data_IF_206788518951
#
_entry.id   IF_206788518951
#
_cell.length_a   1.000
_cell.length_b   1.000
_cell.length_c   1.000
_cell.angle_alpha   90.00
_cell.angle_beta   90.00
_cell.angle_gamma   90.00
#
_symmetry.space_group_name_H-M   'P 1'
#
loop_
_entity.id
_entity.type
_entity.pdbx_description
1 polymer ?
#
# COMPACT_ATOMS: atom_id res chain seq x y z
N UNK A 1 -10.53 3.99 19.54
CA UNK A 1 -10.98 5.17 19.80
C UNK A 1 -10.60 5.47 21.65
N UNK A 2 -10.33 6.85 22.06
CA UNK A 2 -10.52 7.24 23.18
C UNK A 2 -11.49 7.63 23.53
N UNK A 3 -11.77 6.87 25.11
CA UNK A 3 -12.53 6.91 26.12
C UNK A 3 -12.59 8.39 27.03
N UNK A 4 -11.46 8.49 27.13
CA UNK A 4 -10.93 9.70 28.43
C UNK A 4 -10.29 10.60 27.89
N UNK A 5 -10.55 11.66 26.83
CA UNK A 5 -9.46 12.77 26.95
C UNK A 5 -8.53 13.19 27.92
N UNK A 6 -9.60 14.14 28.58
CA UNK A 6 -9.15 14.59 29.78
C UNK A 6 -7.91 13.61 30.70
N UNK A 7 -8.72 12.53 31.27
CA UNK A 7 -7.54 11.64 31.95
C UNK A 7 -6.43 11.07 30.86
N UNK A 8 -6.70 10.52 29.81
CA UNK A 8 -5.12 10.52 29.00
C UNK A 8 -4.25 11.79 28.98
N UNK A 9 -5.13 12.95 28.69
CA UNK A 9 -3.69 13.83 28.97
C UNK A 9 -3.29 14.32 30.32
N UNK A 10 -3.87 13.97 31.34
CA UNK A 10 -3.13 14.05 32.23
C UNK A 10 -2.28 12.86 32.76
N UNK A 11 -2.61 11.84 32.08
CA UNK A 11 -1.84 10.13 32.88
C UNK A 11 -0.63 10.31 31.91
N UNK A 12 -0.59 10.90 30.30
CA UNK A 12 0.39 10.67 29.20
C UNK A 12 0.52 11.85 28.50
N UNK A 13 -0.16 12.84 28.84
CA UNK A 13 0.21 14.01 28.03
C UNK A 13 1.27 15.43 28.86
N UNK A 14 2.02 15.02 29.94
CA UNK A 14 2.96 15.26 30.70
C UNK A 14 3.94 15.48 29.70
N UNK A 15 4.58 16.68 29.94
CA UNK A 15 5.81 17.22 29.19
C UNK A 15 7.15 15.99 29.35
N UNK A 16 7.40 15.52 30.11
CA UNK A 16 8.18 14.63 30.78
C UNK A 16 7.89 13.19 29.64
N UNK A 17 6.86 13.25 28.91
CA UNK A 17 6.52 11.67 28.61
C UNK A 17 6.40 12.43 26.87
N UNK A 18 6.85 13.31 26.76
CA UNK A 18 6.66 13.54 25.45
C UNK A 18 7.15 13.34 24.43
N UNK A 19 9.08 12.59 25.10
CA UNK A 19 9.92 12.05 24.29
C UNK A 19 9.40 10.44 23.67
N UNK A 20 8.10 9.77 24.60
CA UNK A 20 7.64 8.49 25.01
C UNK A 20 6.73 8.47 23.39
N UNK A 21 5.69 9.58 24.17
CA UNK A 21 4.92 9.85 22.85
C UNK A 21 5.59 10.26 20.97
N UNK A 22 6.65 10.95 21.03
CA UNK A 22 7.34 10.96 19.76
C UNK A 22 8.20 10.14 19.36
N UNK A 23 8.63 8.78 20.40
CA UNK A 23 8.95 8.34 19.87
C UNK A 23 8.36 6.77 19.49
N UNK A 24 6.90 6.72 20.33
CA UNK A 24 5.85 5.84 19.35
C UNK A 24 5.15 6.16 18.34
N UNK A 25 4.93 7.40 17.95
CA UNK A 25 4.49 7.77 17.28
C UNK A 25 4.87 7.62 15.57
N UNK A 26 6.46 8.43 16.08
CA UNK A 26 7.41 7.75 14.73
C UNK A 26 7.64 6.77 14.15
N UNK A 27 7.54 5.27 15.53
CA UNK A 27 7.44 3.59 15.13
C UNK A 27 6.39 3.10 14.35
N UNK A 28 5.35 4.17 14.78
CA UNK A 28 3.84 4.08 14.13
C UNK A 28 3.78 4.27 12.80
N UNK A 29 3.78 5.44 12.76
CA UNK A 29 4.03 6.28 11.27
C UNK A 29 4.90 5.64 10.18
N UNK A 30 6.03 4.36 10.84
CA UNK A 30 6.93 3.78 9.32
C UNK A 30 5.99 2.38 9.60
N UNK A 31 5.07 2.14 10.57
CA UNK A 31 4.45 0.73 10.13
C UNK A 31 4.77 -0.14 11.17
N UNK A 32 5.63 0.38 12.21
CA UNK A 32 6.55 -0.39 12.94
C UNK A 32 5.35 -1.52 13.81
N UNK A 33 5.92 -2.47 14.32
CA UNK A 33 5.28 -3.35 15.36
C UNK A 33 4.67 -2.62 16.53
N UNK A 34 3.55 -2.51 16.70
CA UNK A 34 2.96 -1.90 18.47
C UNK A 34 4.04 -2.77 19.64
N UNK A 35 4.96 -3.46 19.30
CA UNK A 35 5.12 -4.18 20.35
C UNK A 35 7.00 -3.63 20.42
N UNK A 36 7.13 -3.95 21.55
CA UNK A 36 9.03 -3.87 21.75
C UNK A 36 9.59 -2.64 21.98
N UNK A 37 10.44 -1.93 22.64
CA UNK A 37 10.99 -1.13 23.78
C UNK A 37 11.71 0.15 22.94
N UNK A 38 11.05 1.14 24.16
CA UNK A 38 11.88 2.43 23.31
C UNK A 38 12.83 3.32 24.45
N UNK A 39 13.90 3.21 24.23
CA UNK A 39 15.23 4.04 25.05
C UNK A 39 15.24 5.38 24.99
N UNK A 40 15.19 6.04 26.48
CA UNK A 40 16.09 7.32 26.46
C UNK A 40 17.42 7.22 27.36
N UNK A 41 17.98 8.05 26.18
CA UNK A 41 20.01 8.32 26.79
C UNK A 41 19.65 9.20 27.55
N UNK A 42 20.27 9.53 28.74
CA UNK A 42 20.28 10.39 30.17
C UNK A 42 19.23 10.77 30.16
N UNK A 43 18.09 10.24 30.76
CA UNK A 43 17.20 10.78 31.15
C UNK A 43 16.92 11.92 32.37
N UNK A 44 16.27 12.78 32.23
CA UNK A 44 15.71 13.48 33.12
C UNK A 44 15.74 13.09 34.66
N UNK A 45 16.16 13.49 36.03
CA UNK A 45 15.27 12.90 36.82
C UNK A 45 13.66 13.17 36.89
N UNK A 46 13.16 13.90 36.49
CA UNK A 46 11.81 14.33 36.04
C UNK A 46 11.20 13.52 35.02
N UNK A 47 11.71 13.14 34.35
CA UNK A 47 11.31 12.06 33.06
C UNK A 47 11.36 10.79 33.14
N UNK A 48 12.13 10.40 34.19
CA UNK A 48 12.33 9.08 34.76
C UNK A 48 11.01 8.53 35.91
N UNK A 49 10.90 9.72 36.88
CA UNK A 49 9.89 9.53 38.06
C UNK A 49 8.69 9.41 37.04
N UNK A 50 8.38 10.44 35.91
CA UNK A 50 7.16 10.03 35.16
C UNK A 50 7.08 9.10 34.74
N UNK A 51 7.96 8.27 33.95
CA UNK A 51 7.52 6.64 33.35
C UNK A 51 7.45 5.76 34.48
N UNK A 52 8.72 5.89 35.93
CA UNK A 52 8.42 5.02 36.66
C UNK A 52 7.16 5.01 37.28
N UNK A 53 6.13 6.20 37.51
CA UNK A 53 4.79 6.45 38.11
C UNK A 53 3.82 5.73 36.79
N UNK A 54 4.04 6.04 35.71
CA UNK A 54 3.57 5.22 34.80
C UNK A 54 3.49 3.98 34.80
N UNK A 55 4.74 3.25 34.89
CA UNK A 55 4.10 2.09 34.86
C UNK A 55 4.33 1.35 36.70
N UNK A 56 3.81 2.01 37.38
CA UNK A 56 3.86 1.58 38.74
C UNK A 56 5.02 0.79 38.91
N UNK A 57 6.28 1.11 38.86
CA UNK A 57 7.53 0.39 39.40
C UNK A 57 8.20 0.98 39.76
N UNK A 58 9.16 0.61 40.53
CA UNK A 58 9.90 1.48 41.81
C UNK A 58 11.30 2.26 40.96
N UNK A 59 11.48 3.39 41.77
CA UNK A 59 12.45 4.36 41.48
C UNK A 59 13.68 3.52 40.25
N UNK A 60 13.67 3.51 39.17
CA UNK A 60 14.64 2.88 38.31
C UNK A 60 15.67 3.94 38.24
N UNK A 61 17.46 3.42 38.28
CA UNK A 61 17.97 3.78 37.92
C UNK A 61 19.15 3.70 36.84
N UNK A 62 20.34 4.21 36.27
CA UNK A 62 21.07 4.03 35.44
C UNK A 62 21.15 5.28 34.33
N UNK A 63 22.40 5.08 33.20
CA UNK A 63 22.22 5.78 32.16
C UNK A 63 21.21 5.85 30.98
N UNK A 64 20.69 4.76 30.93
CA UNK A 64 19.24 4.77 30.14
C UNK A 64 18.05 4.27 30.78
N UNK A 65 16.59 5.25 30.42
CA UNK A 65 15.62 4.49 30.88
C UNK A 65 14.70 3.88 29.34
N UNK A 66 14.01 2.49 29.74
CA UNK A 66 13.41 1.62 28.83
C UNK A 66 12.03 1.49 28.88
N UNK A 67 11.30 1.70 27.35
CA UNK A 67 9.74 1.37 28.51
C UNK A 67 9.11 0.31 27.24
N UNK A 68 8.80 -0.50 28.06
CA UNK A 68 8.24 -1.61 26.75
C UNK A 68 6.39 -1.00 26.18
N UNK A 69 6.49 -0.97 25.07
CA UNK A 69 5.40 -0.37 24.41
C UNK A 69 4.10 -1.17 24.71
N UNK A 70 4.37 -2.41 25.00
CA UNK A 70 3.51 -3.71 24.67
C UNK A 70 2.74 -3.45 26.55
N UNK A 71 3.38 -2.97 27.31
CA UNK A 71 3.49 -2.29 28.65
C UNK A 71 2.42 -1.45 29.12
N UNK A 72 3.12 -0.12 27.83
CA UNK A 72 2.52 0.86 27.82
C UNK A 72 0.92 0.87 27.23
N UNK A 73 0.18 0.03 25.98
CA UNK A 73 -0.85 -0.30 25.61
C UNK A 73 -1.72 -1.30 26.51
N UNK A 74 -1.17 -1.68 27.43
CA UNK A 74 -1.95 -2.78 28.24
C UNK A 74 -2.48 -1.69 29.70
N UNK A 75 -1.51 -0.65 29.63
CA UNK A 75 -2.18 0.50 30.48
C UNK A 75 -2.64 1.72 30.07
N UNK A 76 -3.21 1.91 28.96
CA UNK A 76 -3.77 2.28 28.36
C UNK A 76 -5.19 1.50 27.80
N UNK A 77 -4.76 0.44 28.04
CA UNK A 77 -6.35 -0.34 27.46
C UNK A 77 -6.73 -0.50 28.87
N UNK A 78 -6.13 -1.19 29.64
CA UNK A 78 -6.59 -1.71 31.41
C UNK A 78 -7.24 -0.50 32.13
N UNK A 79 -6.63 0.96 32.05
CA UNK A 79 -7.20 2.33 32.44
C UNK A 79 -8.24 2.72 31.93
N UNK A 80 -8.78 1.90 30.69
CA UNK A 80 -9.67 2.08 29.75
C UNK A 80 -9.55 4.06 29.48
N UNK A 81 -8.13 4.70 29.19
CA UNK A 81 -8.11 5.79 28.52
C UNK A 81 -8.33 5.80 27.04
N UNK A 82 -8.78 4.37 25.84
CA UNK A 82 -8.34 4.43 24.40
C UNK A 82 -8.35 3.13 24.58
N UNK A 83 -8.67 2.57 23.44
CA UNK A 83 -8.86 1.24 22.39
C UNK A 83 -7.70 0.69 22.55
N UNK A 84 -6.08 1.63 22.67
CA UNK A 84 -4.98 1.25 22.32
C UNK A 84 -4.31 2.41 22.21
N UNK A 85 -2.91 2.13 21.81
CA UNK A 85 -1.68 2.62 22.26
C UNK A 85 -1.64 3.54 21.13
N UNK A 86 -2.66 3.48 19.65
CA UNK A 86 -2.23 4.26 18.40
C UNK A 86 -3.08 5.58 18.54
N UNK A 87 -4.66 4.74 19.46
CA UNK A 87 -5.55 6.00 19.74
C UNK A 87 -4.95 7.11 20.18
N UNK A 88 -4.21 6.75 21.77
CA UNK A 88 -3.80 7.46 22.47
C UNK A 88 -3.08 8.35 21.94
N UNK A 89 -1.48 7.98 21.29
CA UNK A 89 -0.64 8.87 20.55
C UNK A 89 -1.31 9.58 19.61
N UNK A 90 -2.56 8.82 18.81
CA UNK A 90 -2.39 9.76 17.96
C UNK A 90 -3.85 10.62 18.69
N UNK A 91 -4.25 10.98 19.43
CA UNK A 91 -5.10 11.66 20.49
C UNK A 91 -4.04 12.95 20.81
N UNK A 92 -3.43 12.65 21.38
CA UNK A 92 -1.99 13.63 22.31
C UNK A 92 -1.39 14.68 21.61
N UNK A 93 -0.90 14.18 20.05
CA UNK A 93 0.23 14.06 19.12
C UNK A 93 -0.65 14.52 17.78
N UNK A 94 -1.50 14.00 17.33
CA UNK A 94 -2.66 14.40 15.85
C UNK A 94 -2.50 13.30 15.27
N UNK A 95 -3.38 13.16 13.87
CA UNK A 95 -3.41 12.24 13.14
C UNK A 95 -2.60 11.43 13.04
N UNK A 96 -1.98 10.43 13.09
CA UNK A 96 -0.69 9.30 12.67
C UNK A 96 -1.10 8.73 11.38
N UNK A 97 0.00 8.68 10.62
CA UNK A 97 -0.08 8.53 9.03
C UNK A 97 0.85 7.64 8.94
N UNK A 98 -0.11 6.00 8.55
CA UNK A 98 1.09 5.11 7.97
C UNK A 98 1.37 5.14 7.31
N UNK A 99 2.91 5.66 6.78
CA UNK A 99 3.16 5.68 5.68
C UNK A 99 3.62 4.62 4.80
N UNK A 100 3.93 3.26 5.81
CA UNK A 100 3.72 2.13 4.93
C UNK A 100 2.60 1.55 3.83
N UNK A 101 1.40 1.17 4.67
CA UNK A 101 -0.26 1.39 4.59
C UNK A 101 0.06 2.27 3.28
N UNK A 102 0.54 3.73 3.17
CA UNK A 102 0.64 4.83 2.25
C UNK A 102 1.52 4.09 0.70
N UNK A 103 2.28 4.03 1.33
CA UNK A 103 3.18 3.41 0.19
C UNK A 103 3.22 2.13 -0.61
N UNK A 104 2.07 1.07 0.10
CA UNK A 104 1.70 -0.21 -0.40
C UNK A 104 0.62 0.39 -0.63
N UNK A 105 -0.48 0.74 -1.01
CA UNK A 105 -1.63 1.60 -1.35
C UNK A 105 -0.96 1.77 -2.50
N UNK A 106 -0.42 2.96 -2.40
CA UNK A 106 0.20 3.47 -4.11
C UNK A 106 1.06 2.36 -4.69
N UNK A 107 1.69 1.25 -4.40
CA UNK A 107 2.04 0.20 -5.21
C UNK A 107 0.70 -0.56 -5.34
N UNK A 108 0.10 -0.98 -4.44
CA UNK A 108 -1.40 -1.55 -5.05
C UNK A 108 -2.15 -0.90 -6.44
N UNK A 109 -2.13 0.86 -6.47
CA UNK A 109 -2.95 1.24 -7.35
C UNK A 109 -1.63 1.20 -8.98
N UNK A 110 -0.59 0.89 -8.78
CA UNK A 110 0.18 0.87 -10.23
C UNK A 110 -0.30 -0.91 -10.38
N UNK A 111 -0.41 -1.90 -9.41
CA UNK A 111 -0.19 -2.86 -9.55
C UNK A 111 -1.86 -2.75 -10.56
N UNK A 112 -2.79 -2.26 -9.95
CA UNK A 112 -4.41 -2.50 -10.67
C UNK A 112 -4.17 -1.70 -11.74
N UNK A 113 -3.43 -0.84 -12.06
CA UNK A 113 -3.24 0.10 -13.66
C UNK A 113 -2.69 -0.92 -14.47
N UNK A 114 -1.47 -1.88 -14.55
CA UNK A 114 -0.70 -2.79 -14.97
C UNK A 114 -2.04 -3.98 -15.57
N UNK A 115 -2.21 -4.53 -14.13
CA UNK A 115 -3.43 -5.71 -14.48
C UNK A 115 -4.34 -4.92 -15.17
N UNK A 116 -5.44 -3.75 -15.50
CA UNK A 116 -6.44 -3.09 -16.13
C UNK A 116 -5.99 -3.06 -17.56
N UNK A 117 -4.61 -2.54 -17.57
CA UNK A 117 -4.41 -2.41 -19.07
C UNK A 117 -4.23 -3.98 -19.89
N UNK A 118 -3.35 -4.66 -19.01
CA UNK A 118 -3.41 -6.28 -19.29
C UNK A 118 -4.91 -6.69 -20.10
N UNK A 119 -5.66 -6.48 -19.15
CA UNK A 119 -7.07 -7.32 -19.27
C UNK A 119 -8.27 -5.95 -20.58
N UNK A 120 -7.93 -5.39 -20.75
CA UNK A 120 -8.02 -4.27 -21.71
C UNK A 120 -7.78 -5.26 -23.04
N UNK A 121 -6.36 -5.14 -23.56
CA UNK A 121 -5.55 -5.56 -24.35
C UNK A 121 -6.33 -7.40 -24.46
N UNK A 122 -6.48 -7.94 -23.24
CA UNK A 122 -6.61 -9.43 -23.64
C UNK A 122 -8.14 -9.06 -24.11
N UNK A 123 -9.28 -8.46 -23.74
CA UNK A 123 -10.38 -8.40 -23.93
C UNK A 123 -10.70 -7.94 -25.60
N UNK A 124 -9.72 -6.73 -26.00
CA UNK A 124 -10.04 -6.51 -27.70
C UNK A 124 -9.30 -7.55 -28.44
N UNK A 125 -8.83 -8.45 -27.77
CA UNK A 125 -7.87 -9.49 -29.00
C UNK A 125 -9.57 -10.67 -28.57
N UNK A 126 -9.71 -10.94 -27.67
CA UNK A 126 -11.35 -11.91 -27.82
C UNK A 126 -12.22 -11.56 -28.37
N UNK A 127 -12.72 -10.12 -28.36
CA UNK A 127 -13.50 -9.36 -29.67
C UNK A 127 -13.52 -9.62 -31.01
N UNK A 128 -12.11 -9.57 -31.36
CA UNK A 128 -11.46 -9.80 -32.66
C UNK A 128 -11.59 -11.14 -32.86
N UNK A 129 -11.11 -12.03 -32.21
CA UNK A 129 -11.24 -13.68 -32.25
C UNK A 129 -13.12 -13.89 -32.60
N UNK A 130 -14.08 -13.42 -31.52
CA UNK A 130 -14.95 -13.79 -32.01
C UNK A 130 -15.98 -13.18 -33.06
N UNK A 131 -15.13 -11.98 -33.34
CA UNK A 131 -15.72 -11.56 -35.35
C UNK A 131 -15.30 -11.87 -35.84
N UNK A 132 -13.67 -12.67 -35.70
CA UNK A 132 -13.57 -14.06 -36.63
C UNK A 132 -14.32 -15.40 -36.97
N UNK A 133 -14.70 -15.90 -35.59
CA UNK A 133 -15.15 -16.79 -35.48
C UNK A 133 -16.28 -16.96 -35.75
N UNK A 134 -17.13 -15.67 -35.67
CA UNK A 134 -18.86 -15.33 -36.36
C UNK A 134 -18.43 -15.63 -37.87
N UNK A 135 -17.68 -14.74 -38.58
CA UNK A 135 -17.45 -14.77 -40.02
C UNK A 135 -17.15 -16.48 -40.30
N UNK A 136 -16.57 -16.55 -39.59
CA UNK A 136 -15.76 -18.61 -40.05
C UNK A 136 -17.49 -19.63 -40.27
N UNK A 137 -18.53 -19.33 -39.01
CA UNK A 137 -19.56 -19.65 -38.74
C UNK A 137 -20.59 -19.35 -39.72
N UNK A 138 -20.82 -17.98 -40.45
CA UNK A 138 -21.35 -17.66 -41.44
C UNK A 138 -21.45 -18.44 -42.86
N UNK A 139 -20.20 -19.46 -42.87
CA UNK A 139 -19.99 -20.01 -44.09
C UNK A 139 -20.14 -21.74 -43.75
N UNK A 140 -21.04 -22.91 -44.13
CA UNK A 140 -20.91 -24.37 -44.13
C UNK A 140 -21.69 -24.77 -45.52
N UNK A 141 -21.60 -25.97 -46.42
CA UNK A 141 -20.22 -26.79 -45.51
C UNK A 141 -19.38 -27.37 -46.42
N UNK A 142 -18.93 -26.42 -47.12
CA UNK A 142 -17.40 -27.45 -48.87
C UNK A 142 -16.45 -26.90 -48.43
N UNK A 143 -16.08 -26.48 -46.36
CA UNK A 143 -15.03 -25.79 -46.07
C UNK A 143 -13.64 -26.03 -46.02
N UNK A 144 -13.89 -27.52 -46.37
CA UNK A 144 -12.44 -28.45 -45.54
C UNK A 144 -11.58 -28.53 -46.77
N UNK A 145 -11.53 -28.03 -47.97
CA UNK A 145 -10.31 -28.04 -49.01
C UNK A 145 -10.41 -26.43 -48.96
N UNK A 146 -10.33 -25.79 -48.22
CA UNK A 146 -10.45 -24.08 -48.44
C UNK A 146 -9.65 -23.99 -46.83
N UNK A 147 -9.64 -24.05 -46.10
CA UNK A 147 -9.09 -24.37 -44.49
C UNK A 147 -7.26 -24.29 -45.35
N UNK A 148 -6.64 -24.99 -45.90
CA UNK A 148 -5.39 -24.53 -46.76
C UNK A 148 -5.21 -23.40 -47.25
N UNK A 149 -6.37 -22.97 -48.11
CA UNK A 149 -6.28 -22.10 -48.67
C UNK A 149 -6.20 -20.21 -48.00
N UNK A 150 -6.90 -20.36 -47.23
CA UNK A 150 -7.81 -19.45 -46.28
C UNK A 150 -6.56 -18.69 -45.12
N UNK A 151 -5.94 -19.48 -44.88
CA UNK A 151 -4.88 -19.17 -43.88
C UNK A 151 -3.48 -18.66 -44.79
N UNK A 152 -3.76 -18.75 -46.10
CA UNK A 152 -3.33 -17.24 -47.04
C UNK A 152 -4.29 -16.19 -47.24
N UNK A 153 -5.66 -16.25 -46.52
CA UNK A 153 -6.71 -14.62 -47.09
C UNK A 153 -7.52 -14.27 -46.00
N UNK A 154 -7.19 -14.26 -44.25
CA UNK A 154 -7.10 -13.52 -43.60
C UNK A 154 -5.80 -13.04 -43.00
N UNK A 155 -4.83 -12.62 -43.33
CA UNK A 155 -3.61 -12.17 -43.08
C UNK A 155 -3.82 -11.23 -41.30
N UNK A 156 -5.28 -10.31 -41.59
CA UNK A 156 -5.30 -9.47 -40.19
C UNK A 156 -6.08 -10.16 -39.29
N UNK A 157 -6.37 -10.87 -38.86
CA UNK A 157 -6.65 -11.70 -37.73
C UNK A 157 -5.33 -12.31 -36.78
N UNK A 158 -4.45 -13.15 -37.46
CA UNK A 158 -3.10 -13.35 -37.18
C UNK A 158 -2.33 -12.70 -37.08
N UNK A 159 -2.18 -11.03 -37.88
CA UNK A 159 -1.44 -9.94 -37.18
C UNK A 159 -2.29 -9.48 -36.05
N UNK A 160 -3.43 -9.58 -35.92
CA UNK A 160 -3.88 -9.17 -34.44
C UNK A 160 -3.90 -9.71 -33.54
N UNK A 161 -3.66 -11.13 -33.62
CA UNK A 161 -2.98 -12.07 -32.28
C UNK A 161 -1.43 -11.23 -32.23
N UNK A 162 -0.96 -11.32 -32.81
CA UNK A 162 0.63 -11.19 -32.95
C UNK A 162 0.20 -9.72 -32.24
N UNK A 163 -0.24 -8.79 -32.50
CA UNK A 163 -0.10 -7.39 -32.01
C UNK A 163 -0.43 -7.09 -30.30
N UNK A 164 -1.59 -8.02 -30.29
CA UNK A 164 -1.52 -8.11 -28.98
C UNK A 164 -0.55 -8.84 -28.05
N UNK A 165 -0.22 -9.73 -28.43
CA UNK A 165 1.32 -10.24 -27.83
C UNK A 165 2.56 -9.58 -27.60
N UNK A 166 2.66 -8.69 -28.51
CA UNK A 166 3.42 -7.84 -28.81
C UNK A 166 2.99 -6.65 -27.77
N UNK A 167 2.08 -6.51 -27.29
CA UNK A 167 1.60 -5.32 -26.88
C UNK A 167 1.48 -5.79 -25.10
N UNK A 168 1.11 -6.86 -24.86
CA UNK A 168 1.92 -7.73 -23.54
C UNK A 168 3.34 -7.80 -23.26
N UNK A 169 3.64 -8.24 -24.21
CA UNK A 169 5.01 -7.87 -24.05
C UNK A 169 6.03 -6.67 -23.38
N UNK A 170 5.76 -5.87 -24.01
CA UNK A 170 5.99 -4.37 -23.92
C UNK A 170 5.62 -3.70 -22.78
N UNK A 171 4.02 -3.96 -21.75
CA UNK A 171 3.49 -3.44 -21.11
C UNK A 171 4.73 -4.07 -19.75
N UNK A 172 4.86 -5.69 -20.15
CA UNK A 172 5.77 -6.18 -18.82
C UNK A 172 6.99 -5.63 -19.33
N UNK A 173 7.37 -5.06 -20.08
CA UNK A 173 8.61 -4.47 -20.30
C UNK A 173 8.81 -2.64 -19.88
N UNK A 174 7.69 -2.47 -19.39
CA UNK A 174 7.26 -1.00 -18.94
C UNK A 174 7.19 -0.96 -17.57
N UNK A 175 6.39 -2.00 -17.14
CA UNK A 175 6.30 -2.33 -15.82
C UNK A 175 7.88 -2.62 -15.19
N UNK A 176 8.68 -3.61 -15.48
CA UNK A 176 10.02 -4.08 -14.93
C UNK A 176 10.94 -2.98 -15.33
N UNK A 177 11.11 -2.40 -16.52
CA UNK A 177 11.68 -1.04 -16.53
C UNK A 177 11.45 0.67 -15.80
N UNK A 178 10.24 0.18 -15.42
CA UNK A 178 9.83 1.80 -13.88
C UNK A 178 9.31 2.85 -14.70
N UNK A 179 9.56 2.97 -16.17
CA UNK A 179 9.55 4.25 -17.24
C UNK A 179 8.29 4.78 -16.78
N UNK A 180 6.94 3.83 -16.83
CA UNK A 180 5.78 4.69 -16.73
C UNK A 180 5.78 5.75 -15.40
N UNK A 181 6.24 5.00 -14.50
CA UNK A 181 6.08 5.64 -12.95
C UNK A 181 7.50 7.00 -13.21
N UNK A 182 8.55 7.35 -13.49
CA UNK A 182 9.42 8.33 -13.96
C UNK A 182 8.27 9.05 -14.65
N UNK A 183 8.14 8.80 -15.77
CA UNK A 183 7.56 9.57 -16.71
C UNK A 183 6.09 10.42 -16.00
N UNK A 184 5.16 9.87 -15.09
CA UNK A 184 4.36 10.39 -14.52
C UNK A 184 4.79 10.83 -13.04
N UNK A 185 5.84 11.11 -13.16
CA UNK A 185 6.53 11.80 -11.55
C UNK A 185 6.14 10.53 -10.24
N UNK A 186 5.50 9.78 -10.28
CA UNK A 186 4.98 8.86 -9.35
C UNK A 186 3.83 8.90 -9.03
N UNK A 187 2.86 10.10 -9.70
CA UNK A 187 1.20 10.27 -10.18
C UNK A 187 0.65 9.39 -10.70
N UNK A 188 -0.34 8.00 -10.25
CA UNK A 188 -1.04 7.21 -10.77
C UNK A 188 -2.05 7.95 -11.77
N UNK A 189 -2.50 8.95 -10.99
CA UNK A 189 -3.65 9.49 -12.33
C UNK A 189 -2.90 9.26 -13.60
N UNK A 190 -1.68 10.05 -13.87
CA UNK A 190 -0.88 10.93 -14.77
C UNK A 190 -0.48 9.22 -15.51
N UNK A 191 0.02 8.60 -14.85
CA UNK A 191 0.47 7.01 -16.00
C UNK A 191 -0.97 6.19 -16.02
N UNK A 192 -2.21 6.57 -15.49
CA UNK A 192 -2.67 6.09 -16.02
C UNK A 192 -3.66 6.89 -17.47
N UNK A 193 -3.21 8.02 -17.71
CA UNK A 193 -3.84 8.51 -18.68
C UNK A 193 -2.46 8.36 -19.91
N UNK A 194 -1.02 7.94 -19.43
CA UNK A 194 -0.31 8.06 -20.61
C UNK A 194 -0.47 6.47 -20.87
N UNK A 195 -0.59 5.35 -20.37
CA UNK A 195 -0.81 4.33 -20.84
C UNK A 195 -2.63 3.83 -21.03
N UNK A 196 -3.16 4.71 -20.93
CA UNK A 196 -4.78 4.78 -22.09
C UNK A 196 -3.86 5.45 -23.21
N UNK A 197 -3.43 6.37 -23.46
CA UNK A 197 -3.02 7.04 -24.42
C UNK A 197 -2.26 5.86 -25.83
N UNK A 198 -1.25 5.41 -24.51
CA UNK A 198 -0.10 4.22 -26.03
C UNK A 198 -0.84 2.75 -25.85
N UNK A 199 -1.92 2.67 -25.65
CA UNK A 199 -2.83 1.39 -25.50
C UNK A 199 -3.65 1.49 -26.92
N UNK A 200 -3.98 3.17 -27.03
CA UNK A 200 -4.97 3.28 -27.87
C UNK A 200 -4.57 3.56 -29.68
N UNK A 201 -3.22 3.36 -29.75
CA UNK A 201 -2.59 3.52 -30.60
C UNK A 201 -2.38 2.19 -31.60
#
# INVERSE_FOLDING_TARGET
MVADLPRLRDTLGAPELSWLLERARRRLELGGPRQGTVTLRDPTAAQRAAVDRLLGRAPSRGEVLSVPLDELDRIVRHAELADGLDDAVAALTGPLVDERAARAAVERDWEALFAGAAELIRRDALHAETADLAGRHALHPEAADLAGRRHALHPEAADLAGRHDALLGWLGEVRAGGLLRRLAGGDVAVGRRLLRDAVAV
#
